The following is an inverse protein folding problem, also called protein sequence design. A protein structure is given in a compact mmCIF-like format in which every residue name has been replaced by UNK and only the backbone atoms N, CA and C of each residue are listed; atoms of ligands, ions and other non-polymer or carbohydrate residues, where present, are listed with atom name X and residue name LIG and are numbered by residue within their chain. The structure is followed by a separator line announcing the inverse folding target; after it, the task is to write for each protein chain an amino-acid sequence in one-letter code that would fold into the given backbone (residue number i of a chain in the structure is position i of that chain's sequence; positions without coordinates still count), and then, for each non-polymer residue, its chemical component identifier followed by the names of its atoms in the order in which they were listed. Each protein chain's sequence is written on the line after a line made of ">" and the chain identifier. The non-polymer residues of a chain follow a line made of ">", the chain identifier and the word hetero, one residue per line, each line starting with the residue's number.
data_IF_783628391406
#
_entry.id   IF_783628391406
#
_cell.length_a   1.000
_cell.length_b   1.000
_cell.length_c   1.000
_cell.angle_alpha   90.00
_cell.angle_beta   90.00
_cell.angle_gamma   90.00
#
_symmetry.space_group_name_H-M   'P 1'
#
loop_
_entity.id
_entity.type
_entity.pdbx_description
1 polymer ?
#
# COMPACT_ATOMS: atom_id res chain seq x y z
N UNK A 1 20.01 0.24 -1.91
CA UNK A 1 18.71 -0.45 -2.58
C UNK A 1 19.08 -1.31 -4.39
N UNK A 2 18.39 -2.52 -4.46
CA UNK A 2 18.71 -2.60 -5.12
C UNK A 2 17.29 -2.86 -6.15
N UNK A 3 18.07 -2.10 -7.34
CA UNK A 3 16.41 -1.58 -8.67
C UNK A 3 16.72 -3.38 -9.58
N UNK A 4 15.71 -3.27 -9.39
CA UNK A 4 15.15 -5.02 -10.01
C UNK A 4 14.68 -4.71 -11.43
N UNK A 5 14.09 -3.74 -11.63
CA UNK A 5 13.19 -2.97 -13.17
C UNK A 5 13.43 -1.47 -13.63
N UNK A 6 13.25 -1.03 -14.62
CA UNK A 6 12.84 0.00 -14.72
C UNK A 6 14.22 1.50 -14.07
N UNK A 7 15.05 0.79 -14.58
CA UNK A 7 16.03 1.65 -13.52
C UNK A 7 16.83 3.17 -14.29
N UNK A 8 15.71 3.60 -15.67
CA UNK A 8 15.86 4.92 -16.14
C UNK A 8 14.33 5.64 -16.15
N UNK A 9 13.52 5.10 -14.97
CA UNK A 9 12.27 6.15 -14.36
C UNK A 9 12.95 6.48 -13.24
N UNK A 10 14.38 6.42 -12.66
CA UNK A 10 14.88 7.09 -11.47
C UNK A 10 14.23 6.81 -10.11
N UNK A 11 13.62 8.32 -9.65
CA UNK A 11 12.84 7.39 -7.98
C UNK A 11 11.90 6.61 -8.48
N UNK A 12 10.58 6.40 -9.35
CA UNK A 12 10.05 5.59 -9.87
C UNK A 12 10.31 4.07 -10.11
N UNK A 13 11.70 3.71 -10.36
CA UNK A 13 12.60 2.42 -10.80
C UNK A 13 11.94 1.46 -9.39
N UNK A 14 11.64 0.17 -9.74
CA UNK A 14 11.29 -0.75 -8.93
C UNK A 14 12.40 -1.58 -8.22
N UNK A 15 12.44 -1.73 -6.56
CA UNK A 15 13.20 -1.51 -5.78
C UNK A 15 12.70 -2.39 -4.71
N UNK A 16 13.72 -3.39 -4.82
CA UNK A 16 13.83 -4.72 -3.63
C UNK A 16 14.10 -4.12 -2.12
N UNK A 17 13.31 -4.05 -1.37
CA UNK A 17 13.05 -3.40 0.42
C UNK A 17 12.80 -4.97 0.92
N UNK A 18 13.82 -5.45 1.91
CA UNK A 18 13.74 -5.49 3.33
C UNK A 18 13.55 -4.49 4.37
N UNK A 19 12.24 -5.21 4.92
CA UNK A 19 11.69 -4.49 6.03
C UNK A 19 11.62 -5.42 7.22
N UNK A 20 12.14 -4.52 8.61
CA UNK A 20 11.26 -5.38 9.57
C UNK A 20 10.75 -4.72 10.79
N UNK A 21 9.24 -5.16 11.20
CA UNK A 21 8.25 -4.36 12.02
C UNK A 21 7.75 -2.98 11.34
N UNK A 22 7.43 -3.39 10.32
CA UNK A 22 6.90 -2.03 9.45
C UNK A 22 5.46 -2.03 9.50
N UNK A 23 5.58 -0.99 10.44
CA UNK A 23 3.59 -1.31 10.92
C UNK A 23 3.09 -0.70 9.64
N UNK A 24 1.81 -1.34 9.61
CA UNK A 24 0.48 -0.68 8.49
C UNK A 24 -0.68 -1.43 9.00
N UNK A 25 -1.92 -0.54 8.11
CA UNK A 25 -2.92 -0.98 8.78
C UNK A 25 -3.84 -1.37 7.14
N UNK A 26 -4.63 -2.59 7.85
CA UNK A 26 -5.21 -3.50 7.11
C UNK A 26 -6.64 -2.31 6.22
N UNK A 27 -6.31 -1.79 4.98
CA UNK A 27 -7.35 -0.89 4.59
C UNK A 27 -8.37 -1.81 3.86
N UNK A 28 -8.54 -2.67 2.88
CA UNK A 28 -8.59 -3.64 1.68
C UNK A 28 -8.13 -4.84 2.25
N UNK A 29 -9.52 -5.95 2.78
CA UNK A 29 -9.34 -7.29 2.59
C UNK A 29 -9.60 -8.10 1.57
N UNK A 30 -9.35 -9.27 1.66
CA UNK A 30 -9.75 -10.26 0.76
C UNK A 30 -11.05 -10.77 0.54
N UNK A 31 -11.96 -10.11 1.57
CA UNK A 31 -13.05 -10.77 1.27
C UNK A 31 -13.78 -9.28 1.05
N UNK A 32 -13.53 -8.16 0.28
CA UNK A 32 -13.99 -7.08 -0.63
C UNK A 32 -14.20 -6.34 0.53
N UNK A 33 -14.00 -6.55 1.65
CA UNK A 33 -13.66 -4.98 2.60
C UNK A 33 -12.92 -4.20 2.58
N UNK A 34 -13.85 -2.85 2.73
CA UNK A 34 -13.20 -1.23 2.55
C UNK A 34 -13.07 -0.47 3.70
N UNK A 35 -12.12 -0.17 4.74
CA UNK A 35 -12.16 0.27 6.16
C UNK A 35 -12.31 2.04 5.13
N UNK A 36 -12.50 2.33 4.02
CA UNK A 36 -12.82 4.00 3.43
C UNK A 36 -13.86 3.80 3.16
N UNK A 37 -14.76 2.89 2.78
CA UNK A 37 -15.95 2.83 2.48
C UNK A 37 -17.42 2.90 3.47
N UNK A 38 -16.42 1.82 4.61
CA UNK A 38 -17.46 1.99 5.42
C UNK A 38 -16.82 3.21 6.46
N UNK A 39 -15.72 3.52 6.78
CA UNK A 39 -15.89 4.99 7.46
C UNK A 39 -16.55 6.07 6.84
N UNK A 40 -16.55 5.93 5.81
CA UNK A 40 -17.13 6.96 4.66
C UNK A 40 -18.72 6.80 5.78
N UNK A 41 -19.66 5.69 4.68
CA UNK A 41 -20.74 5.45 5.55
C UNK A 41 -21.19 5.62 6.41
N UNK A 42 -20.15 5.58 7.94
CA UNK A 42 -20.48 5.92 9.30
C UNK A 42 -21.09 6.72 9.56
N UNK A 43 -20.34 8.20 9.19
CA UNK A 43 -20.24 9.02 9.62
C UNK A 43 -21.11 10.12 7.90
N UNK A 44 -21.33 9.39 7.10
CA UNK A 44 -22.57 10.12 5.99
C UNK A 44 -23.58 10.77 6.17
N UNK A 45 -24.10 12.00 6.29
CA UNK A 45 -25.38 12.87 6.45
C UNK A 45 -26.17 12.68 5.76
#
# INVERSE_FOLDING_TARGET
>A
LEIVAYEDLGTEAIRRLEVENFPTIVVNDCHGGDLYQEGMKAYAR
#
